data_IF_927403734888
#
_entry.id   IF_927403734888
#
_cell.length_a   1.000
_cell.length_b   1.000
_cell.length_c   1.000
_cell.angle_alpha   90.00
_cell.angle_beta   90.00
_cell.angle_gamma   90.00
#
_symmetry.space_group_name_H-M   'P 1'
#
loop_
_entity.id
_entity.type
_entity.pdbx_description
1 polymer ?
#
# COMPACT_ATOMS: atom_id res chain seq x y z
N UNK A 1 -1.10 17.37 12.23
CA UNK A 1 -1.46 15.84 11.80
C UNK A 1 -2.48 16.05 10.69
N UNK A 2 -3.65 16.38 10.64
CA UNK A 2 -4.36 16.98 9.61
C UNK A 2 -3.77 16.98 8.31
N UNK A 3 -2.52 17.84 8.62
CA UNK A 3 -2.02 18.92 7.43
C UNK A 3 -1.44 18.00 6.35
N UNK A 4 -0.59 17.17 7.07
CA UNK A 4 0.68 16.08 6.10
C UNK A 4 -0.03 15.09 5.74
N UNK A 5 -1.16 14.76 6.53
CA UNK A 5 -2.47 13.66 5.40
C UNK A 5 -2.96 14.19 4.54
N UNK A 6 -3.66 15.66 4.59
CA UNK A 6 -4.01 15.92 3.64
C UNK A 6 -3.24 16.69 2.27
N UNK A 7 -1.73 17.13 2.55
CA UNK A 7 -1.10 17.16 1.31
C UNK A 7 -0.73 16.01 1.25
N UNK A 8 -0.25 14.48 1.65
CA UNK A 8 -0.01 13.40 1.09
C UNK A 8 -1.36 12.91 0.18
N UNK A 9 -2.44 13.05 0.58
CA UNK A 9 -3.59 12.56 -0.07
C UNK A 9 -4.09 13.94 -1.35
N UNK A 10 -3.52 14.86 -1.38
CA UNK A 10 -4.04 16.21 -2.48
C UNK A 10 -2.54 15.30 -3.74
N UNK A 11 -1.58 15.17 -3.06
CA UNK A 11 -0.62 14.87 -3.96
C UNK A 11 -1.09 13.56 -4.75
N UNK A 12 -1.07 12.90 -4.31
CA UNK A 12 -1.66 10.99 -4.65
C UNK A 12 -3.33 11.55 -5.58
N UNK A 13 -3.88 12.47 -5.19
CA UNK A 13 -4.86 13.04 -5.78
C UNK A 13 -4.49 13.30 -7.63
N UNK A 14 -3.25 13.75 -7.96
CA UNK A 14 -2.66 14.40 -8.63
C UNK A 14 -2.42 13.47 -9.71
N UNK A 15 -2.13 12.49 -9.27
CA UNK A 15 -1.67 10.88 -10.02
C UNK A 15 -2.45 10.16 -10.07
N UNK A 16 -4.34 10.74 -9.69
CA UNK A 16 -5.32 9.69 -10.11
C UNK A 16 -5.21 10.00 -11.93
N UNK A 17 -5.53 8.25 -12.89
CA UNK A 17 -5.41 8.45 -13.88
C UNK A 17 -5.74 6.96 -14.56
N UNK A 18 -5.89 5.70 -13.59
CA UNK A 18 -6.23 4.59 -13.90
C UNK A 18 -7.41 3.82 -13.15
N UNK A 19 -8.31 3.23 -13.69
CA UNK A 19 -9.32 2.74 -12.64
C UNK A 19 -8.29 1.77 -11.36
N UNK A 20 -8.32 1.82 -10.50
CA UNK A 20 -8.18 1.09 -9.20
C UNK A 20 -9.28 0.07 -8.58
N UNK A 21 -8.96 -1.12 -8.11
CA UNK A 21 -10.00 -2.05 -7.82
C UNK A 21 -9.91 -1.51 -5.70
N UNK A 22 -8.69 -1.16 -5.54
CA UNK A 22 -8.82 -0.43 -4.16
C UNK A 22 -8.64 -1.86 -3.22
N UNK A 23 -9.19 -3.13 -3.49
CA UNK A 23 -8.89 -3.92 -2.73
C UNK A 23 -8.36 -5.00 -3.23
N UNK A 24 -6.76 -4.95 -4.24
CA UNK A 24 -6.39 -6.13 -4.92
C UNK A 24 -5.32 -6.64 -4.00
N UNK A 25 -5.73 -7.37 -3.30
CA UNK A 25 -4.96 -8.30 -2.87
C UNK A 25 -5.10 -9.52 -3.09
N UNK A 26 -4.24 -10.33 -2.38
CA UNK A 26 -4.32 -11.79 -2.61
C UNK A 26 -5.04 -12.60 -2.39
N UNK A 27 -6.07 -12.17 -1.14
CA UNK A 27 -7.32 -12.51 -0.92
C UNK A 27 -8.38 -12.72 -1.41
N UNK A 28 -8.30 -11.45 -2.46
CA UNK A 28 -9.69 -10.95 -3.67
C UNK A 28 -9.23 -11.51 -5.04
N UNK A 29 -8.01 -12.47 -5.01
CA UNK A 29 -7.86 -13.18 -6.25
C UNK A 29 -7.81 -14.67 -6.03
N UNK A 30 -8.61 -15.32 -6.87
CA UNK A 30 -9.04 -16.57 -6.53
C UNK A 30 -8.71 -17.37 -8.29
N UNK A 31 -8.54 -19.17 -7.93
CA UNK A 31 -8.53 -19.70 -8.53
C UNK A 31 -10.17 -20.42 -9.38
N UNK A 32 -10.76 -20.18 -10.36
CA UNK A 32 -11.86 -21.07 -10.60
C UNK A 32 -11.66 -22.76 -10.69
N UNK A 33 -12.78 -23.30 -10.78
CA UNK A 33 -12.50 -24.97 -10.91
C UNK A 33 -12.09 -25.03 -12.21
N UNK A 34 -11.62 -24.03 -13.09
CA UNK A 34 -10.49 -24.46 -14.47
C UNK A 34 -9.33 -23.37 -14.35
N UNK A 35 -8.69 -23.56 -13.01
CA UNK A 35 -7.84 -22.95 -12.57
C UNK A 35 -7.07 -21.66 -13.54
N UNK A 36 -8.43 -21.11 -13.63
CA UNK A 36 -8.15 -19.29 -14.33
C UNK A 36 -8.33 -18.71 -13.54
N UNK A 37 -7.71 -17.51 -13.59
CA UNK A 37 -7.42 -16.46 -12.54
C UNK A 37 -8.99 -15.19 -11.89
N UNK A 38 -9.96 -15.35 -11.26
CA UNK A 38 -10.98 -14.51 -10.92
C UNK A 38 -10.66 -13.46 -9.72
N UNK A 39 -11.29 -12.32 -10.11
CA UNK A 39 -10.96 -11.23 -9.22
C UNK A 39 -12.32 -10.82 -8.94
N UNK A 40 -12.29 -10.84 -7.45
CA UNK A 40 -13.60 -10.62 -6.69
C UNK A 40 -13.82 -9.19 -5.75
N UNK A 41 -14.89 -8.62 -5.37
CA UNK A 41 -14.75 -7.30 -4.67
C UNK A 41 -14.61 -6.01 -5.15
N UNK A 42 -15.16 -5.73 -6.17
CA UNK A 42 -14.45 -4.81 -7.48
C UNK A 42 -16.01 -3.85 -7.34
N UNK A 43 -16.55 -3.65 -5.99
CA UNK A 43 -17.66 -2.77 -6.48
C UNK A 43 -16.93 -1.42 -5.69
N UNK A 44 -16.10 -1.63 -4.97
CA UNK A 44 -15.20 0.01 -4.40
C UNK A 44 -14.74 0.20 -5.57
N UNK A 45 -14.04 0.23 -6.89
CA UNK A 45 -13.41 0.49 -7.90
C UNK A 45 -13.59 1.75 -8.30
N UNK A 46 -12.34 2.61 -8.27
CA UNK A 46 -12.71 4.59 -8.57
C UNK A 46 -11.43 4.37 -9.28
N UNK A 47 -10.95 6.17 -9.51
CA UNK A 47 -9.90 6.49 -10.24
C UNK A 47 -9.56 6.61 -9.43
N UNK A 48 -7.92 6.19 -9.75
CA UNK A 48 -6.63 6.79 -8.78
C UNK A 48 -4.86 6.38 -9.43
N UNK A 49 -4.40 6.51 -8.36
CA UNK A 49 -2.57 6.18 -8.31
C UNK A 49 -2.44 5.09 -9.52
N UNK A 50 -1.62 4.81 -10.15
CA UNK A 50 -0.96 3.69 -10.60
C UNK A 50 -0.56 2.70 -10.24
N UNK A 51 0.22 3.42 -9.02
CA UNK A 51 0.56 2.34 -7.82
C UNK A 51 0.01 1.93 -7.21
N UNK A 52 -1.62 2.29 -6.55
CA UNK A 52 -2.55 1.65 -5.62
C UNK A 52 -2.35 0.47 -5.32
N UNK A 53 -3.34 -0.32 -6.67
CA UNK A 53 -3.43 -1.82 -6.68
C UNK A 53 -2.14 -2.70 -6.63
N UNK A 54 -0.97 -2.12 -6.85
CA UNK A 54 0.38 -2.57 -6.74
C UNK A 54 1.17 -2.49 -5.30
N UNK A 55 0.69 -1.51 -4.33
CA UNK A 55 0.88 -1.13 -3.55
C UNK A 55 0.19 -2.19 -2.18
N UNK A 56 -1.14 -2.49 -3.19
CA UNK A 56 -2.11 -3.66 -2.10
C UNK A 56 -1.58 -4.82 -2.46
N UNK A 57 -1.11 -5.11 -3.86
CA UNK A 57 -0.87 -6.52 -3.84
C UNK A 57 0.71 -7.17 -3.37
N UNK A 58 1.32 -5.97 -3.30
CA UNK A 58 2.76 -6.37 -2.99
C UNK A 58 2.67 -6.19 -1.42
N UNK A 59 2.08 -5.25 -0.90
CA UNK A 59 2.13 -5.29 1.04
C UNK A 59 0.97 -4.91 1.45
N UNK A 60 -0.05 -5.22 1.48
CA UNK A 60 -1.22 -6.05 1.92
C UNK A 60 -0.63 -7.02 2.72
N UNK A 61 -1.50 -7.44 3.87
CA UNK A 61 -1.49 -8.67 5.08
C UNK A 61 0.01 -9.77 5.05
N UNK A 62 1.10 -8.80 4.64
CA UNK A 62 2.20 -9.18 4.88
C UNK A 62 2.32 -9.54 6.22
N UNK A 63 3.24 -10.48 6.68
CA UNK A 63 4.32 -10.69 8.40
C UNK A 63 5.78 -10.11 8.14
N UNK A 64 6.26 -10.08 6.65
CA UNK A 64 7.72 -10.07 6.59
C UNK A 64 8.11 -8.90 5.57
N UNK A 65 8.68 -7.64 5.74
CA UNK A 65 8.25 -6.67 4.96
C UNK A 65 9.93 -7.81 3.88
N UNK A 66 9.18 -7.13 2.74
CA UNK A 66 9.80 -7.02 1.60
C UNK A 66 10.94 -6.49 1.47
N UNK A 67 12.15 -7.05 0.55
CA UNK A 67 13.59 -5.94 0.53
C UNK A 67 13.35 -4.86 -0.47
N UNK A 68 13.85 -4.26 -0.36
CA UNK A 68 13.70 -2.51 -1.28
C UNK A 68 14.09 -3.12 -2.86
N UNK A 69 15.19 -3.74 -2.73
CA UNK A 69 15.37 -4.82 -4.01
C UNK A 69 14.45 -5.17 -4.70
N UNK A 70 13.90 -6.13 -3.53
CA UNK A 70 12.74 -6.79 -4.88
C UNK A 70 11.47 -6.13 -5.18
N UNK A 71 10.81 -4.77 -4.13
CA UNK A 71 9.81 -4.09 -4.36
C UNK A 71 10.75 -2.89 -5.61
N UNK A 72 12.16 -2.73 -5.76
CA UNK A 72 12.55 -1.83 -7.08
C UNK A 72 12.09 -2.96 -8.16
N UNK A 73 12.42 -4.31 -8.00
CA UNK A 73 12.28 -5.00 -9.04
C UNK A 73 10.54 -5.11 -10.24
N UNK A 74 9.58 -5.07 -8.57
CA UNK A 74 8.40 -5.60 -8.90
C UNK A 74 7.70 -4.01 -9.91
N UNK A 75 8.83 -3.15 -9.28
CA UNK A 75 7.74 -1.55 -9.90
C UNK A 75 8.51 -1.80 -11.38
N UNK A 76 9.53 -1.81 -11.74
CA UNK A 76 10.39 -2.05 -12.58
C UNK A 76 9.27 -2.69 -14.17
N UNK A 77 9.31 -4.03 -13.32
CA UNK A 77 8.30 -4.99 -14.34
C UNK A 77 7.05 -4.51 -14.79
N UNK A 78 6.40 -3.93 -13.40
CA UNK A 78 5.27 -3.24 -13.56
C UNK A 78 5.26 -2.21 -15.05
N UNK A 79 6.32 -1.60 -14.87
CA UNK A 79 6.26 -0.34 -15.88
C UNK A 79 6.30 -0.48 -17.38
N UNK A 80 7.50 -2.23 -17.61
CA UNK A 80 7.78 -2.52 -18.74
C UNK A 80 6.08 -3.47 -18.92
N UNK A 81 5.78 -3.92 -18.21
CA UNK A 81 4.25 -4.55 -18.47
C UNK A 81 3.17 -3.70 -19.02
N UNK A 82 3.44 -2.41 -18.49
CA UNK A 82 2.44 -1.43 -18.94
C UNK A 82 3.14 -0.67 -20.39
N UNK A 83 4.37 -0.57 -20.81
CA UNK A 83 4.91 -0.57 -21.54
C UNK A 83 4.39 -1.35 -23.26
N UNK A 84 4.74 -2.44 -22.72
CA UNK A 84 4.09 -3.61 -23.63
C UNK A 84 2.64 -3.76 -23.97
N UNK A 85 1.93 -2.88 -23.37
CA UNK A 85 -0.02 -3.08 -23.52
C UNK A 85 0.05 -1.41 -23.77
N UNK A 86 1.08 -0.59 -24.47
CA UNK A 86 0.85 0.22 -25.00
C UNK A 86 -0.08 1.63 -24.09
N UNK A 87 0.46 1.56 -23.14
CA UNK A 87 -0.47 2.47 -22.18
C UNK A 87 0.52 3.53 -22.10
N UNK A 88 0.53 4.85 -21.18
CA UNK A 88 1.27 6.25 -21.01
C UNK A 88 2.69 5.77 -20.19
N UNK A 89 3.29 6.20 -21.11
CA UNK A 89 4.99 5.75 -20.14
C UNK A 89 4.83 6.99 -18.20
N UNK A 90 5.47 6.22 -17.55
CA UNK A 90 5.65 6.34 -16.53
C UNK A 90 7.03 6.88 -16.37
N UNK A 91 7.30 7.99 -15.56
CA UNK A 91 9.13 7.81 -15.41
C UNK A 91 9.16 6.68 -14.41
N UNK A 92 10.66 5.84 -14.02
CA UNK A 92 10.97 5.19 -13.12
C UNK A 92 10.66 6.21 -11.67
N UNK A 93 11.88 7.09 -11.92
CA UNK A 93 12.07 7.76 -10.60
C UNK A 93 10.63 8.41 -10.27
N UNK A 94 9.72 9.25 -10.71
CA UNK A 94 8.42 9.37 -10.51
C UNK A 94 7.66 8.24 -9.79
N UNK A 95 7.77 7.26 -10.69
CA UNK A 95 6.83 5.68 -10.20
C UNK A 95 7.32 5.56 -9.45
N UNK A 96 8.58 5.28 -8.99
CA UNK A 96 9.46 4.84 -7.36
C UNK A 96 8.74 5.95 -6.20
N UNK A 97 8.65 7.30 -6.27
CA UNK A 97 8.26 8.00 -5.47
C UNK A 97 7.01 8.15 -5.21
N UNK A 98 6.34 8.07 -6.29
CA UNK A 98 4.99 7.56 -5.97
C UNK A 98 4.30 6.44 -5.53
N UNK A 99 5.12 5.57 -5.58
CA UNK A 99 4.80 4.29 -5.04
C UNK A 99 5.41 4.22 -3.43
N UNK A 100 5.96 5.47 -3.19
CA UNK A 100 6.45 5.64 -1.47
C UNK A 100 5.26 6.21 -0.87
N UNK A 101 4.77 7.24 -1.79
CA UNK A 101 3.55 7.80 -0.99
C UNK A 101 2.52 7.22 -0.49
N UNK A 102 2.20 6.15 -2.33
CA UNK A 102 0.86 5.04 -2.09
C UNK A 102 1.13 4.40 -0.64
N UNK A 103 2.71 3.95 -0.71
CA UNK A 103 2.54 2.93 0.51
C UNK A 103 2.45 4.12 1.31
N UNK A 104 2.64 5.06 2.36
CA UNK A 104 2.62 5.46 3.51
C UNK A 104 0.74 5.54 3.75
N UNK A 105 0.23 6.47 2.66
CA UNK A 105 -1.27 6.28 2.43
C UNK A 105 -2.36 4.91 2.94
N UNK A 106 -2.02 3.71 1.92
CA UNK A 106 -2.36 2.69 2.07
C UNK A 106 -2.78 1.61 2.98
N UNK A 107 -0.83 1.84 3.41
CA UNK A 107 -0.64 0.71 4.49
C UNK A 107 -1.04 1.20 6.28
N UNK A 108 -1.32 2.82 6.39
CA UNK A 108 -1.94 3.38 7.12
C UNK A 108 -3.54 3.27 7.46
N UNK A 109 -4.31 3.21 5.97
CA UNK A 109 -5.38 2.83 6.20
C UNK A 109 -5.77 1.55 6.47
N UNK A 110 -4.61 0.57 5.43
CA UNK A 110 -4.57 -0.70 6.15
C UNK A 110 -4.45 -0.94 7.90
N UNK A 111 -3.51 -0.94 8.23
CA UNK A 111 -3.41 -0.64 9.44
C UNK A 111 -4.56 -0.28 10.84
N UNK A 112 -5.08 0.97 10.31
CA UNK A 112 -6.57 1.23 11.15
C UNK A 112 -7.91 0.01 10.79
N UNK A 113 -7.71 0.12 9.56
CA UNK A 113 -8.98 -0.81 9.17
C UNK A 113 -8.40 -2.38 10.29
N UNK A 114 -6.86 -2.84 10.42
CA UNK A 114 -6.58 -4.11 11.10
C UNK A 114 -6.91 -3.83 12.18
N UNK A 115 -6.16 -2.58 12.83
CA UNK A 115 -6.51 -2.47 14.25
C UNK A 115 -8.35 -2.39 14.74
N UNK A 116 -9.30 -1.43 13.68
CA UNK A 116 -10.82 -1.59 14.24
C UNK A 116 -11.39 -3.08 14.25
N UNK A 117 -10.82 -3.99 13.53
CA UNK A 117 -11.31 -5.54 13.32
C UNK A 117 -11.39 -6.05 14.24
N UNK A 118 -10.19 -5.83 14.77
CA UNK A 118 -9.18 -6.72 16.56
C UNK A 118 -9.83 -6.06 17.54
N UNK A 119 -9.98 -5.18 17.77
CA UNK A 119 -10.40 -4.04 18.80
C UNK A 119 -11.74 -4.22 19.25
N UNK A 120 -12.42 -4.12 17.99
CA UNK A 120 -13.81 -3.87 17.84
C UNK A 120 -14.33 -5.12 17.56
N UNK A 121 -14.47 -5.63 16.74
CA UNK A 121 -14.88 -6.89 15.80
C UNK A 121 -14.30 -8.07 16.14
N UNK A 122 -13.17 -7.95 17.52
CA UNK A 122 -12.44 -9.21 18.26
C UNK A 122 -12.26 -10.58 16.67
N UNK A 123 -11.86 -10.03 15.98
CA UNK A 123 -11.28 -10.81 14.87
C UNK A 123 -9.35 -10.68 15.13
N UNK A 124 -9.11 -11.23 15.77
CA UNK A 124 -7.83 -11.13 16.55
C UNK A 124 -6.79 -11.95 15.12
N UNK A 125 -7.06 -12.41 14.05
CA UNK A 125 -6.19 -13.15 13.40
C UNK A 125 -5.49 -12.09 12.30
N UNK A 126 -6.00 -10.23 13.05
CA UNK A 126 -5.75 -9.35 11.97
C UNK A 126 -4.33 -8.67 12.55
N UNK A 127 -4.20 -9.13 13.93
CA UNK A 127 -3.64 -8.25 14.60
C UNK A 127 -2.24 -8.81 14.21
N UNK A 128 -1.68 -10.00 13.82
CA UNK A 128 -0.25 -10.24 13.44
C UNK A 128 -0.02 -9.15 11.76
N UNK A 129 -0.71 -8.38 11.49
CA UNK A 129 -0.77 -7.71 10.14
C UNK A 129 -0.11 -6.05 10.89
N UNK A 130 -0.75 -5.82 12.03
CA UNK A 130 -0.37 -4.25 12.44
C UNK A 130 0.52 -3.74 12.55
N UNK A 131 1.52 -4.42 12.98
CA UNK A 131 3.13 -4.15 13.25
C UNK A 131 3.91 -4.11 12.06
N UNK A 132 4.07 -4.88 11.20
CA UNK A 132 4.51 -5.03 9.82
C UNK A 132 4.00 -3.65 8.70
N UNK A 133 2.74 -3.46 9.00
CA UNK A 133 2.04 -2.12 8.53
C UNK A 133 2.46 -1.21 8.84
N UNK A 134 3.00 -0.59 10.09
CA UNK A 134 3.69 0.59 10.94
C UNK A 134 4.99 0.41 10.23
N UNK A 135 5.71 -0.58 10.54
CA UNK A 135 7.13 -0.77 9.84
C UNK A 135 7.35 -0.04 7.82
N UNK A 136 6.89 -1.01 7.72
CA UNK A 136 6.56 -0.58 6.18
C UNK A 136 6.08 1.12 5.88
N UNK A 137 5.36 1.74 6.46
CA UNK A 137 5.11 2.86 6.11
C UNK A 137 6.53 3.46 6.66
N UNK A 138 7.12 3.26 8.03
CA UNK A 138 8.26 4.13 8.44
C UNK A 138 9.35 3.93 7.72
N UNK A 139 10.14 2.63 7.35
CA UNK A 139 11.06 2.66 6.05
C UNK A 139 10.84 3.70 4.98
N UNK A 140 8.98 3.65 4.31
CA UNK A 140 9.13 3.96 3.12
C UNK A 140 9.17 5.46 3.20
N UNK A 141 8.50 6.13 4.53
CA UNK A 141 9.06 7.67 4.79
C UNK A 141 10.17 8.25 5.26
N UNK A 142 10.59 7.46 5.41
CA UNK A 142 12.31 7.90 6.11
C UNK A 142 13.21 8.28 4.67
N UNK A 143 12.73 7.62 4.01
CA UNK A 143 13.20 8.06 2.54
C UNK A 143 12.75 9.21 1.70
N UNK A 144 11.71 9.91 2.47
CA UNK A 144 11.41 10.90 2.05
C UNK A 144 11.52 12.28 2.15
N UNK A 145 12.07 12.70 3.26
CA UNK A 145 12.28 13.83 4.24
C UNK A 145 11.11 14.76 4.23
N UNK A 146 10.12 14.05 4.38
CA UNK A 146 9.03 14.57 4.37
C UNK A 146 8.08 13.72 5.66
N UNK A 147 7.35 14.61 6.12
CA UNK A 147 5.94 14.05 6.91
C UNK A 147 6.42 13.51 8.22
N UNK A 148 7.05 14.41 9.01
CA UNK A 148 7.87 14.47 9.75
C UNK A 148 7.18 13.86 11.06
N UNK A 149 5.98 14.83 11.25
CA UNK A 149 4.91 14.63 12.12
C UNK A 149 4.12 12.92 12.57
N UNK A 150 4.03 12.43 10.68
CA UNK A 150 3.44 11.63 10.69
C UNK A 150 4.43 10.49 11.19
N UNK A 151 5.72 10.32 10.90
CA UNK A 151 6.62 9.44 10.90
C UNK A 151 7.29 9.38 12.36
N UNK A 152 6.68 10.03 13.58
CA UNK A 152 7.00 10.35 14.65
C UNK A 152 5.85 9.57 15.29
N UNK A 153 4.22 9.56 15.15
CA UNK A 153 4.10 8.80 15.16
C UNK A 153 4.00 7.47 15.26
N UNK A 154 4.05 6.84 13.82
CA UNK A 154 3.69 5.81 13.54
C UNK A 154 5.22 5.03 14.35
N UNK A 155 6.30 5.87 14.74
CA UNK A 155 7.38 5.58 15.21
C UNK A 155 6.97 4.86 16.86
N UNK A 156 6.74 5.99 17.48
CA UNK A 156 5.40 5.36 18.33
C UNK A 156 4.47 4.62 18.69
N UNK A 157 4.21 4.02 17.41
CA UNK A 157 3.35 2.89 17.47
C UNK A 157 3.93 1.69 17.15
N UNK A 158 4.93 1.61 16.58
CA UNK A 158 5.84 1.09 16.45
C UNK A 158 6.48 0.23 17.71
N UNK A 159 7.31 1.29 18.37
CA UNK A 159 7.87 0.89 20.25
C UNK A 159 7.16 0.63 20.92
N UNK A 160 5.58 0.28 20.74
CA UNK A 160 4.73 -0.31 21.86
C UNK A 160 4.64 -1.83 22.00
N UNK A 161 5.34 -2.13 20.58
CA UNK A 161 4.97 -3.17 20.85
C UNK A 161 6.92 -4.48 20.59
N UNK A 162 7.57 -3.62 20.61
CA UNK A 162 8.60 -3.57 21.05
C UNK A 162 8.88 -4.00 22.91
N UNK A 163 8.18 -3.52 23.60
CA UNK A 163 8.01 -3.69 25.05
C UNK A 163 7.22 -4.98 25.51
N UNK A 164 6.67 -5.61 24.68
CA UNK A 164 6.61 -7.17 25.16
C UNK A 164 6.93 -8.40 24.50
#
# INVERSE_FOLDING_TARGET
MSTEFAELADELGSYASVLCHRDFHAANLMLDGQNKMRIIDHQDARIGSPAYDLVSLLLDRITELPSPEFLAIKRRYFLDVRRTLGLPKIDEGEFAYEFRLQTLQRCLKAAGTFSYQSAVRQKTYFVQYIQPMFRIVFRSGSNLDRFPNLLRIVEKEIAKYSSN
#
